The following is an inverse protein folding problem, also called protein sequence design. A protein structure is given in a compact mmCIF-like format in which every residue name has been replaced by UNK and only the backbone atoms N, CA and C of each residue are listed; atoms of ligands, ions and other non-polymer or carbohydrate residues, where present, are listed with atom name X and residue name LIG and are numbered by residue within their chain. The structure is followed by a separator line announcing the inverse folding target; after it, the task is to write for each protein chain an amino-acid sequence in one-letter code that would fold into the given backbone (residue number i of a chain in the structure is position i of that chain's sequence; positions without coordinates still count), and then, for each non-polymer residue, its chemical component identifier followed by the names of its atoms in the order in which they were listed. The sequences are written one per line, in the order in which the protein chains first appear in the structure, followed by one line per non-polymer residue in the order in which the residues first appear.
data_IF_767145716561
#
_entry.id   IF_767145716561
#
_cell.length_a   1.000
_cell.length_b   1.000
_cell.length_c   1.000
_cell.angle_alpha   90.00
_cell.angle_beta   90.00
_cell.angle_gamma   90.00
#
_symmetry.space_group_name_H-M   'P 1'
#
loop_
_entity.id
_entity.type
_entity.pdbx_description
1 polymer ?
#
# COMPACT_ATOMS: atom_id res chain seq x y z
N UNK A 1 -5.86 -22.78 -4.86
CA UNK A 1 -5.95 -22.53 -3.53
C UNK A 1 -5.66 -21.53 -3.25
N UNK A 2 -6.16 -20.38 -2.61
CA UNK A 2 -6.02 -18.99 -2.12
C UNK A 2 -5.47 -18.63 -1.40
N UNK A 3 -4.17 -17.79 -1.37
CA UNK A 3 -3.14 -17.09 -0.39
C UNK A 3 -3.51 -16.27 0.14
N UNK A 4 -3.31 -15.67 1.21
CA UNK A 4 -3.09 -14.27 1.79
C UNK A 4 -2.07 -14.00 1.30
N UNK A 5 -1.70 -12.51 1.38
CA UNK A 5 -0.30 -12.13 1.63
C UNK A 5 0.45 -12.05 1.89
N UNK A 6 1.46 -13.04 2.06
CA UNK A 6 3.03 -13.31 3.08
C UNK A 6 3.52 -12.05 3.63
N UNK A 7 3.86 -11.47 3.35
CA UNK A 7 4.56 -9.98 3.32
C UNK A 7 4.10 -8.98 2.48
N UNK A 8 4.41 -7.78 3.20
CA UNK A 8 3.90 -6.61 2.72
C UNK A 8 5.86 -5.13 3.04
N UNK A 9 5.99 -4.77 1.81
CA UNK A 9 7.60 -3.89 1.93
C UNK A 9 7.43 -2.74 1.97
N UNK A 10 7.02 -1.34 2.00
CA UNK A 10 7.57 0.34 1.28
C UNK A 10 8.69 0.65 1.37
N UNK A 11 9.17 0.84 -0.10
CA UNK A 11 10.07 1.02 -0.57
C UNK A 11 9.91 2.63 -0.76
N UNK A 12 10.89 3.83 -0.36
CA UNK A 12 11.13 4.84 -0.42
C UNK A 12 12.22 5.93 0.22
N UNK A 13 11.79 7.42 0.27
CA UNK A 13 13.13 7.07 0.34
C UNK A 13 13.50 7.48 2.18
N UNK A 14 15.17 6.84 2.48
CA UNK A 14 15.22 7.13 4.08
C UNK A 14 15.05 8.65 4.85
N UNK A 15 14.96 9.40 3.86
CA UNK A 15 15.01 10.92 4.41
C UNK A 15 13.29 11.45 4.93
N UNK A 16 13.92 12.39 5.70
CA UNK A 16 11.76 12.78 5.84
C UNK A 16 11.76 13.48 4.60
N UNK A 17 10.57 13.24 4.53
CA UNK A 17 9.76 14.10 3.57
C UNK A 17 9.60 15.38 3.80
N UNK A 18 10.14 16.29 2.92
CA UNK A 18 10.34 17.65 2.69
C UNK A 18 8.69 18.24 2.05
N UNK A 19 7.98 19.14 2.50
CA UNK A 19 6.87 19.54 2.05
C UNK A 19 7.46 20.28 0.76
N UNK A 20 5.89 20.14 -0.18
CA UNK A 20 6.19 20.62 -1.47
C UNK A 20 7.27 19.75 -2.97
N UNK A 21 7.41 18.80 -2.16
CA UNK A 21 8.33 18.15 -2.89
C UNK A 21 7.69 16.88 -3.80
N UNK A 22 8.15 16.39 -4.61
CA UNK A 22 6.87 15.22 -5.08
C UNK A 22 8.59 14.25 -4.82
N UNK A 23 7.57 12.80 -4.21
CA UNK A 23 8.25 11.52 -4.02
C UNK A 23 7.44 10.52 -4.70
N UNK A 24 7.99 9.73 -5.22
CA UNK A 24 7.60 8.27 -6.16
C UNK A 24 8.17 6.84 -4.57
N UNK A 25 7.12 6.22 -3.96
CA UNK A 25 7.17 5.74 -3.16
C UNK A 25 6.49 4.03 -3.92
N UNK A 26 7.14 3.22 -3.69
CA UNK A 26 6.47 1.56 -3.84
C UNK A 26 6.59 1.13 -2.97
N UNK A 27 5.43 0.24 -3.32
CA UNK A 27 5.01 -0.85 -2.05
C UNK A 27 5.16 -1.98 -2.95
N UNK A 28 5.65 -3.34 -2.20
CA UNK A 28 5.91 -4.84 -2.76
C UNK A 28 5.29 -5.58 -1.68
N UNK A 29 4.13 -6.70 -2.20
CA UNK A 29 3.31 -7.30 -1.44
C UNK A 29 3.71 -8.61 -1.90
N UNK A 30 3.86 -9.71 -1.44
CA UNK A 30 4.11 -11.35 -1.90
C UNK A 30 3.92 -11.84 -1.32
N UNK A 31 3.63 -13.48 -2.24
CA UNK A 31 3.10 -14.32 -1.43
C UNK A 31 1.35 -14.59 -1.49
N UNK A 32 0.70 -13.66 -2.13
CA UNK A 32 -0.65 -13.82 -2.78
C UNK A 32 -1.02 -14.48 -3.52
N UNK A 33 -2.12 -15.52 -3.50
CA UNK A 33 -2.74 -16.10 -4.97
C UNK A 33 -4.39 -15.87 -4.70
N UNK A 34 -4.58 -15.59 -5.68
CA UNK A 34 -4.25 -14.62 -6.82
C UNK A 34 -3.31 -13.56 -6.23
N UNK A 35 -2.92 -12.62 -7.48
CA UNK A 35 -2.21 -11.39 -7.01
C UNK A 35 -2.70 -10.68 -5.93
N UNK A 36 -2.35 -10.04 -4.77
CA UNK A 36 -2.90 -9.02 -4.18
C UNK A 36 -3.03 -7.72 -5.18
N UNK A 37 -4.38 -7.30 -4.51
CA UNK A 37 -4.75 -5.96 -4.93
C UNK A 37 -4.47 -4.63 -3.97
N UNK A 38 -3.09 -4.03 -4.42
CA UNK A 38 -2.73 -2.92 -3.13
C UNK A 38 -3.11 -1.55 -3.25
N UNK A 39 -4.24 -1.27 -1.97
CA UNK A 39 -4.31 -0.40 -1.56
C UNK A 39 -3.64 0.62 -0.71
N UNK A 40 -3.58 2.35 -1.00
CA UNK A 40 -2.67 3.16 -0.12
C UNK A 40 -3.59 3.89 0.67
N UNK A 41 -3.05 4.31 2.18
CA UNK A 41 -3.96 5.08 2.99
C UNK A 41 -2.64 6.17 3.53
N UNK A 42 -3.15 7.54 3.63
CA UNK A 42 -2.13 8.48 4.69
C UNK A 42 -3.13 8.63 5.54
N UNK A 43 -2.45 8.74 6.86
CA UNK A 43 -2.87 9.48 8.13
C UNK A 43 -2.11 8.62 9.33
N UNK A 44 -3.13 9.02 10.81
CA UNK A 44 -2.21 8.66 11.36
C UNK A 44 -2.75 7.05 12.76
N UNK A 45 -2.21 5.96 12.72
CA UNK A 45 -2.48 4.85 12.78
C UNK A 45 -3.38 4.66 14.33
N UNK A 46 -4.93 4.50 14.22
CA UNK A 46 -5.73 4.50 15.17
C UNK A 46 -7.17 5.34 15.16
N UNK A 47 -6.19 6.30 14.53
CA UNK A 47 -7.43 7.32 14.03
C UNK A 47 -8.34 7.15 12.76
N UNK A 48 -9.40 7.65 12.53
CA UNK A 48 -10.52 7.52 11.72
C UNK A 48 -10.07 8.06 10.75
N UNK A 49 -9.17 8.56 10.83
CA UNK A 49 -8.56 9.96 9.16
C UNK A 49 -8.13 9.32 8.09
N UNK A 50 -7.54 7.94 8.12
CA UNK A 50 -7.07 7.37 7.03
C UNK A 50 -7.53 7.74 5.63
N UNK A 51 -7.00 8.17 4.82
CA UNK A 51 -7.43 9.14 3.64
C UNK A 51 -6.71 8.33 2.40
N UNK A 52 -7.72 7.70 1.90
CA UNK A 52 -7.51 6.75 0.93
C UNK A 52 -6.31 7.39 -0.30
N UNK A 53 -5.71 7.15 -0.43
CA UNK A 53 -4.37 7.64 -2.02
C UNK A 53 -4.80 6.49 -3.38
N UNK A 54 -4.43 7.25 -4.36
CA UNK A 54 -4.61 6.72 -5.45
C UNK A 54 -3.33 6.58 -6.21
N UNK A 55 -3.44 5.03 -6.37
CA UNK A 55 -2.14 4.35 -6.94
C UNK A 55 -1.67 4.59 -8.50
N UNK A 56 -0.41 5.62 -8.69
CA UNK A 56 0.16 5.88 -10.02
C UNK A 56 0.18 4.88 -10.50
N UNK A 57 0.87 3.69 -10.16
CA UNK A 57 1.12 2.69 -10.90
C UNK A 57 0.81 0.92 -10.62
N UNK A 58 0.59 0.12 -10.53
CA UNK A 58 0.23 -0.91 -10.47
C UNK A 58 0.79 -2.00 -10.70
N UNK A 59 1.64 -2.82 -10.59
CA UNK A 59 2.21 -4.34 -11.49
C UNK A 59 2.06 -5.00 -10.97
N UNK A 60 2.48 -6.50 -11.42
CA UNK A 60 2.52 -8.33 -11.18
C UNK A 60 3.22 -8.26 -11.67
N UNK A 61 4.44 -9.41 -11.02
CA UNK A 61 5.25 -9.64 -11.62
C UNK A 61 4.91 -11.15 -12.41
N UNK A 62 5.98 -11.47 -13.33
CA UNK A 62 5.84 -12.18 -14.42
C UNK A 62 5.52 -13.70 -13.62
N UNK A 63 6.06 -14.00 -12.80
CA UNK A 63 5.81 -14.91 -11.60
C UNK A 63 4.46 -14.88 -10.95
N UNK A 64 3.84 -13.69 -10.99
CA UNK A 64 2.43 -13.99 -10.56
C UNK A 64 2.17 -13.45 -8.95
N UNK A 65 3.74 -14.08 -8.16
CA UNK A 65 4.07 -13.70 -6.99
C UNK A 65 3.69 -13.16 -6.07
N UNK A 66 4.57 -11.82 -7.11
CA UNK A 66 4.51 -10.30 -6.01
C UNK A 66 4.03 -9.75 -7.00
N UNK A 67 3.22 -8.39 -6.24
CA UNK A 67 2.74 -7.28 -6.55
C UNK A 67 3.20 -6.00 -6.27
N UNK A 68 3.14 -5.25 -7.54
CA UNK A 68 4.19 -4.12 -7.01
C UNK A 68 3.48 -2.72 -7.47
N UNK A 69 3.12 -1.77 -6.56
CA UNK A 69 2.22 -0.36 -6.44
C UNK A 69 3.17 0.90 -6.08
N UNK A 70 2.83 2.06 -6.90
CA UNK A 70 3.53 2.92 -6.95
C UNK A 70 2.41 4.16 -6.49
N UNK A 71 2.81 5.35 -5.62
CA UNK A 71 2.24 6.15 -5.75
C UNK A 71 2.93 7.77 -5.93
N UNK A 72 2.64 8.72 -6.34
CA UNK A 72 3.03 10.36 -6.38
C UNK A 72 2.86 11.07 -4.94
N UNK A 73 3.46 10.83 -4.19
CA UNK A 73 3.40 11.37 -2.64
C UNK A 73 3.91 12.87 -3.23
N UNK A 74 3.15 13.88 -2.31
CA UNK A 74 3.44 15.37 -2.12
C UNK A 74 3.25 15.71 -0.44
N UNK A 75 4.02 15.33 -0.26
CA UNK A 75 3.84 15.67 0.90
C UNK A 75 3.24 17.75 1.48
N UNK A 76 2.55 17.98 2.30
CA UNK A 76 2.07 19.16 2.54
C UNK A 76 2.73 19.95 4.32
N UNK A 77 2.69 21.03 4.48
CA UNK A 77 2.86 21.24 5.98
C UNK A 77 1.57 20.99 7.01
N UNK A 78 0.72 20.30 6.88
CA UNK A 78 -0.75 20.48 6.97
C UNK A 78 -0.57 18.33 7.28
N UNK A 79 0.46 17.47 6.55
CA UNK A 79 0.30 16.13 6.58
C UNK A 79 1.71 15.95 7.76
N UNK A 80 1.99 16.78 9.23
CA UNK A 80 2.83 16.74 9.94
C UNK A 80 2.36 15.42 10.88
N UNK A 81 3.52 14.53 11.01
CA UNK A 81 2.93 13.19 11.29
C UNK A 81 2.47 12.26 10.95
N UNK A 82 1.64 12.37 10.06
CA UNK A 82 1.06 11.49 9.03
C UNK A 82 1.64 10.42 8.52
N UNK A 83 1.59 8.73 8.29
CA UNK A 83 1.87 7.40 8.26
C UNK A 83 1.43 7.35 6.84
N UNK A 84 2.23 7.31 5.96
CA UNK A 84 2.05 6.10 4.93
C UNK A 84 2.05 4.70 4.99
N UNK A 85 1.26 4.13 4.63
CA UNK A 85 0.07 2.84 4.58
C UNK A 85 -0.36 1.95 3.26
N UNK A 86 0.55 1.07 3.27
CA UNK A 86 0.52 -0.14 2.15
C UNK A 86 -0.35 -1.14 2.64
N UNK A 87 -1.38 -1.56 1.87
CA UNK A 87 -2.40 -2.52 2.52
C UNK A 87 -2.21 -3.66 1.08
N UNK A 88 -2.16 -4.79 1.14
CA UNK A 88 -2.15 -6.17 0.45
C UNK A 88 -3.50 -6.40 0.86
N UNK A 89 -3.94 -6.63 0.04
CA UNK A 89 -5.54 -7.64 0.24
C UNK A 89 -5.34 -8.64 -1.15
N UNK A 90 -6.17 -9.83 -0.87
CA UNK A 90 -6.77 -10.86 -1.83
C UNK A 90 -8.01 -10.56 -1.42
N UNK A 91 -8.53 -10.19 -3.33
CA UNK A 91 -10.09 -10.28 -3.48
C UNK A 91 -10.57 -11.25 -3.43
N UNK A 92 -9.95 -12.19 -3.40
CA UNK A 92 -10.94 -13.86 -3.74
C UNK A 92 -11.08 -14.28 -2.01
N UNK A 93 -10.27 -13.98 -1.49
CA UNK A 93 -10.24 -14.03 0.27
C UNK A 93 -10.88 -13.25 1.07
N UNK A 94 -10.97 -12.01 0.92
CA UNK A 94 -12.17 -10.92 1.45
C UNK A 94 -13.41 -11.23 0.88
N UNK A 95 -13.94 -11.63 0.22
CA UNK A 95 -15.24 -12.54 0.57
C UNK A 95 -15.53 -13.22 0.82
N UNK A 96 -14.82 -13.98 2.22
CA UNK A 96 -14.84 -15.14 3.12
C UNK A 96 -14.74 -14.08 4.43
N UNK A 97 -14.63 -13.34 4.51
CA UNK A 97 -15.08 -13.10 6.19
C UNK A 97 -16.42 -13.20 6.72
N UNK A 98 -16.68 -14.06 6.74
CA UNK A 98 -17.86 -15.01 7.18
C UNK A 98 -17.66 -14.80 8.62
N UNK A 99 -18.36 -13.85 9.61
CA UNK A 99 -18.19 -13.86 10.70
C UNK A 99 -18.47 -14.93 11.56
N UNK A 100 -17.60 -15.77 12.37
CA UNK A 100 -17.62 -16.58 13.46
C UNK A 100 -18.01 -16.75 14.79
#
# INVERSE_FOLDING_TARGET
MFFPPQGVKIQGPLQPYTSGRVYYISCVVWGSNPPANIKWYRGIKGLSDLVPLSSYNQTVTHSGNVSLSWIKYLPLPSHQRDLLICRGSNQELMGSSTIC
#
